data_IF_088408402298
#
_entry.id   IF_088408402298
#
_cell.length_a   1.000
_cell.length_b   1.000
_cell.length_c   1.000
_cell.angle_alpha   90.00
_cell.angle_beta   90.00
_cell.angle_gamma   90.00
#
_symmetry.space_group_name_H-M   'P 1'
#
loop_
_entity.id
_entity.type
_entity.pdbx_description
1 polymer ?
#
# COMPACT_ATOMS: atom_id res chain seq x y z
N UNK A 1 -31.43 -11.96 44.80
CA UNK A 1 -30.72 -11.49 43.87
C UNK A 1 -30.07 -9.82 44.21
N UNK A 2 -28.64 -9.73 44.28
CA UNK A 2 -28.55 -8.20 45.07
C UNK A 2 -28.31 -7.49 43.88
N UNK A 3 -29.41 -6.24 43.71
CA UNK A 3 -29.86 -5.04 42.73
C UNK A 3 -27.99 -4.09 42.49
N UNK A 4 -27.38 -4.46 43.62
CA UNK A 4 -26.48 -3.93 43.70
C UNK A 4 -24.96 -4.04 42.58
N UNK A 5 -25.04 -5.70 42.06
CA UNK A 5 -24.56 -5.88 41.41
C UNK A 5 -25.01 -6.01 39.90
N UNK A 6 -26.24 -5.81 39.54
CA UNK A 6 -26.89 -5.89 38.52
C UNK A 6 -26.63 -4.41 37.23
N UNK A 7 -26.22 -2.83 38.09
CA UNK A 7 -25.88 -1.99 37.64
C UNK A 7 -24.30 -2.03 37.25
N UNK A 8 -23.30 -3.00 37.30
CA UNK A 8 -21.99 -3.15 37.17
C UNK A 8 -21.72 -3.71 35.39
N UNK A 9 -23.39 -4.51 34.83
CA UNK A 9 -23.33 -5.37 33.85
C UNK A 9 -23.05 -4.30 32.73
N UNK A 10 -23.31 -3.49 32.16
CA UNK A 10 -23.70 -2.48 31.27
C UNK A 10 -22.97 -1.83 30.81
N UNK A 11 -21.69 -0.99 31.89
CA UNK A 11 -20.53 -0.54 32.03
C UNK A 11 -19.33 -1.86 30.65
N UNK A 12 -19.94 -3.24 31.03
CA UNK A 12 -18.84 -4.09 30.48
C UNK A 12 -19.36 -3.99 28.97
N UNK A 13 -20.14 -3.59 27.96
CA UNK A 13 -20.41 -3.40 26.70
C UNK A 13 -20.49 -2.08 26.21
N UNK A 14 -19.30 -1.09 26.82
CA UNK A 14 -19.36 0.07 25.95
C UNK A 14 -17.35 -0.47 26.28
N UNK A 15 -17.37 -1.55 25.25
CA UNK A 15 -16.11 -1.47 24.88
C UNK A 15 -15.95 -1.48 23.19
N UNK A 16 -16.31 -0.10 23.58
CA UNK A 16 -15.62 0.56 22.43
C UNK A 16 -14.72 0.31 21.40
N UNK A 17 -16.06 -0.08 19.76
CA UNK A 17 -14.81 -0.66 18.55
C UNK A 17 -13.61 0.36 17.94
N UNK A 18 -12.45 0.48 19.03
CA UNK A 18 -11.20 1.09 18.52
C UNK A 18 -11.07 0.26 17.47
N UNK A 19 -11.18 1.02 16.15
CA UNK A 19 -10.80 0.98 15.02
C UNK A 19 -9.38 1.33 14.98
N UNK A 20 -8.10 0.83 15.20
CA UNK A 20 -6.99 1.26 14.82
C UNK A 20 -6.14 1.54 13.50
N UNK A 21 -6.48 2.53 13.28
CA UNK A 21 -6.08 3.27 12.09
C UNK A 21 -4.54 2.69 11.87
N UNK A 22 -4.20 2.03 10.89
CA UNK A 22 -2.57 2.19 10.30
C UNK A 22 -1.96 3.41 10.38
N UNK A 23 -0.57 3.66 10.51
CA UNK A 23 0.23 4.44 10.61
C UNK A 23 1.32 4.32 9.18
N UNK A 24 1.73 5.59 9.24
CA UNK A 24 2.84 5.54 7.46
C UNK A 24 3.90 6.76 8.69
N UNK A 25 4.99 6.03 8.69
CA UNK A 25 6.52 6.61 9.34
C UNK A 25 7.29 7.38 8.28
N UNK A 26 7.25 8.80 7.69
CA UNK A 26 8.31 9.05 6.63
C UNK A 26 8.87 9.95 7.35
N UNK A 27 10.08 10.33 7.08
CA UNK A 27 11.05 11.65 7.43
C UNK A 27 10.94 12.19 9.02
N UNK A 28 10.47 11.35 9.76
CA UNK A 28 10.33 11.33 11.07
C UNK A 28 8.98 11.95 11.34
N UNK A 29 7.90 11.77 10.81
CA UNK A 29 6.68 12.08 10.95
C UNK A 29 5.87 10.71 10.66
N UNK A 30 4.82 10.93 11.54
CA UNK A 30 3.39 9.78 11.52
C UNK A 30 2.23 10.53 10.55
N UNK A 31 1.95 9.91 9.91
CA UNK A 31 0.92 9.95 9.24
C UNK A 31 -0.20 8.83 9.00
N UNK A 32 -1.81 9.19 9.27
CA UNK A 32 -2.82 8.04 9.49
C UNK A 32 -2.67 7.67 7.91
N UNK A 33 -2.48 6.15 7.48
CA UNK A 33 -2.54 5.49 6.57
C UNK A 33 -3.63 4.34 6.06
N UNK A 34 -3.61 3.82 5.08
CA UNK A 34 -4.33 2.58 4.98
C UNK A 34 -3.78 1.34 5.34
N UNK A 35 -4.38 0.20 5.86
CA UNK A 35 -3.82 -1.14 5.76
C UNK A 35 -2.47 -1.40 4.45
N UNK A 36 -1.90 -1.69 4.31
CA UNK A 36 -0.71 -2.21 3.42
C UNK A 36 -1.48 -3.57 3.10
N UNK A 37 -1.63 -2.81 1.04
CA UNK A 37 -2.16 -4.12 0.22
C UNK A 37 -1.17 -4.43 -0.41
N UNK A 38 -1.23 -5.92 -0.36
CA UNK A 38 -0.33 -6.42 -1.33
C UNK A 38 -0.70 -6.65 -2.92
N UNK A 39 -0.89 -6.28 -3.98
CA UNK A 39 -0.59 -6.27 -5.03
C UNK A 39 -0.02 -7.40 -5.69
N UNK A 40 -0.89 -7.80 -6.81
CA UNK A 40 0.37 -9.23 -7.60
C UNK A 40 1.15 -8.32 -8.51
N UNK A 41 2.64 -9.02 -8.25
CA UNK A 41 3.47 -8.60 -9.36
C UNK A 41 3.78 -9.77 -10.42
N UNK A 42 3.32 -10.20 -10.89
CA UNK A 42 3.77 -11.86 -11.75
C UNK A 42 4.81 -11.55 -11.99
N UNK A 43 5.46 -10.67 -13.10
CA UNK A 43 6.78 -10.23 -13.44
C UNK A 43 7.49 -10.71 -12.89
N UNK A 44 7.80 -9.71 -11.32
CA UNK A 44 8.37 -9.82 -9.89
C UNK A 44 9.00 -11.14 -9.03
N UNK A 45 9.63 -11.87 -10.42
CA UNK A 45 9.79 -13.70 -9.46
C UNK A 45 10.41 -13.26 -8.25
N UNK A 46 10.81 -12.27 -7.31
CA UNK A 46 11.21 -12.93 -6.15
C UNK A 46 10.00 -13.06 -5.00
N UNK A 47 9.10 -11.93 -4.73
CA UNK A 47 7.81 -12.08 -4.15
C UNK A 47 6.53 -12.68 -5.21
N UNK A 48 6.30 -11.92 -6.12
CA UNK A 48 5.28 -11.81 -6.98
C UNK A 48 4.66 -11.00 -6.67
N UNK A 49 5.10 -9.69 -5.64
CA UNK A 49 4.01 -8.64 -5.38
C UNK A 49 4.84 -7.64 -5.02
N UNK A 50 3.91 -6.32 -5.06
CA UNK A 50 4.05 -5.12 -4.46
C UNK A 50 3.19 -5.10 -3.42
N UNK A 51 3.57 -4.36 -2.05
CA UNK A 51 2.62 -3.96 -1.25
C UNK A 51 2.68 -1.85 -1.40
N UNK A 52 1.23 -1.77 -1.50
CA UNK A 52 1.46 -0.32 -1.40
C UNK A 52 0.43 0.13 -0.13
N UNK A 53 1.02 1.45 0.43
CA UNK A 53 0.12 1.97 1.00
C UNK A 53 -0.35 3.00 0.87
N UNK A 54 -1.12 3.90 0.92
CA UNK A 54 -1.36 5.26 1.12
C UNK A 54 -1.70 6.17 2.34
N UNK A 55 -1.39 7.45 2.50
CA UNK A 55 -1.25 7.82 4.33
C UNK A 55 -1.20 9.37 3.29
N UNK A 56 -2.22 10.10 4.37
CA UNK A 56 -3.08 11.40 4.41
C UNK A 56 -1.86 12.33 5.04
N UNK A 57 -1.62 12.87 3.92
CA UNK A 57 -1.16 14.77 4.90
C UNK A 57 -1.36 15.84 4.78
N UNK A 58 -0.62 16.69 5.46
CA UNK A 58 -1.28 17.89 5.55
C UNK A 58 -1.46 18.92 4.42
N UNK A 59 -0.96 18.04 3.38
CA UNK A 59 -1.29 18.96 1.54
C UNK A 59 -2.22 18.32 0.92
N UNK A 60 -2.09 16.88 0.97
CA UNK A 60 -2.47 16.03 -0.04
C UNK A 60 -2.34 14.50 0.87
N UNK A 61 -1.34 13.59 0.13
CA UNK A 61 -1.15 12.14 0.65
C UNK A 61 0.10 11.91 -0.02
N UNK A 62 0.75 10.36 0.57
CA UNK A 62 1.67 9.98 0.01
C UNK A 62 1.47 8.41 -0.18
N UNK A 63 2.02 7.97 -1.47
CA UNK A 63 2.00 6.53 -2.09
C UNK A 63 2.95 6.00 -1.35
N UNK A 64 3.18 4.96 -0.82
CA UNK A 64 4.49 4.05 -0.68
C UNK A 64 4.03 2.39 -1.56
N UNK A 65 5.28 2.84 -2.07
CA UNK A 65 5.69 1.24 -2.76
C UNK A 65 6.68 0.80 -2.26
N UNK A 66 6.46 -0.62 -1.53
CA UNK A 66 7.60 -1.68 -1.59
C UNK A 66 7.59 -3.01 -1.94
N UNK A 67 8.83 -3.60 -2.32
CA UNK A 67 9.01 -4.50 -3.01
C UNK A 67 10.15 -5.35 -1.98
N UNK A 68 9.85 -6.22 -2.02
CA UNK A 68 11.24 -7.54 -1.51
C UNK A 68 12.44 -6.88 -2.50
N UNK A 69 13.74 -7.20 -2.44
CA UNK A 69 14.68 -7.02 -2.46
C UNK A 69 15.45 -7.95 -2.24
N UNK A 70 16.73 -8.35 -3.21
CA UNK A 70 17.88 -8.97 -2.58
C UNK A 70 19.10 -8.25 -2.36
N UNK A 71 18.72 -7.06 -2.71
CA UNK A 71 20.38 -5.90 -2.61
C UNK A 71 19.54 -4.77 -2.03
N UNK A 72 20.03 -3.97 -1.31
CA UNK A 72 19.81 -2.71 -0.84
C UNK A 72 20.04 -1.92 -1.78
N UNK A 73 20.92 -1.82 -2.87
CA UNK A 73 20.86 -0.50 -3.97
C UNK A 73 19.93 -1.38 -5.09
N UNK A 74 18.75 -2.25 -4.53
CA UNK A 74 17.81 -1.70 -5.94
C UNK A 74 16.70 -0.82 -5.04
N UNK A 75 16.48 0.24 -5.98
CA UNK A 75 15.28 0.89 -5.78
C UNK A 75 14.30 1.23 -6.98
N UNK A 76 13.31 1.66 -6.26
CA UNK A 76 12.14 1.82 -7.38
C UNK A 76 12.64 3.46 -7.76
N UNK A 77 12.29 3.65 -8.82
CA UNK A 77 13.16 4.90 -9.68
C UNK A 77 11.96 5.52 -10.86
N UNK A 78 12.59 6.52 -11.52
CA UNK A 78 11.32 7.53 -12.13
C UNK A 78 9.90 7.39 -12.45
N UNK A 79 9.56 7.52 -13.32
CA UNK A 79 7.81 7.80 -13.10
C UNK A 79 7.37 6.56 -13.17
N UNK A 80 5.94 6.77 -11.68
CA UNK A 80 5.38 5.67 -11.34
C UNK A 80 3.83 5.91 -11.90
N UNK A 81 3.35 5.06 -12.78
CA UNK A 81 2.13 5.45 -13.03
C UNK A 81 0.41 4.22 -12.19
N UNK A 82 -0.56 5.09 -11.30
CA UNK A 82 -1.61 4.92 -11.16
C UNK A 82 -2.52 5.05 -11.50
N UNK A 83 -2.88 3.37 -12.21
CA UNK A 83 -4.14 3.39 -13.33
C UNK A 83 -5.25 3.12 -12.35
N UNK A 84 -5.83 3.58 -12.69
CA UNK A 84 -7.62 3.66 -12.13
C UNK A 84 -8.72 3.18 -13.01
N UNK A 85 -9.66 2.09 -12.37
CA UNK A 85 -10.58 0.99 -12.78
C UNK A 85 -11.70 2.28 -13.78
N UNK A 86 -11.39 3.29 -13.77
CA UNK A 86 -12.35 4.82 -15.21
C UNK A 86 -11.41 4.82 -15.86
N UNK A 87 -10.68 4.38 -15.77
CA UNK A 87 -9.98 4.32 -17.25
C UNK A 87 -8.46 5.86 -17.02
N UNK A 88 -8.49 6.24 -15.68
CA UNK A 88 -7.72 7.34 -15.67
C UNK A 88 -6.34 7.28 -15.09
N UNK A 89 -5.56 8.09 -14.99
CA UNK A 89 -4.36 8.13 -14.61
C UNK A 89 -3.51 9.06 -13.70
N UNK A 90 -2.86 8.48 -12.83
CA UNK A 90 -2.35 9.11 -11.68
C UNK A 90 -1.00 9.56 -12.15
N UNK A 91 -0.37 10.33 -12.31
CA UNK A 91 1.54 10.44 -12.71
C UNK A 91 2.24 10.41 -11.23
N UNK A 92 2.59 9.61 -10.31
CA UNK A 92 3.80 10.03 -9.55
C UNK A 92 5.07 10.64 -10.25
N UNK A 93 5.89 10.99 -9.83
CA UNK A 93 7.32 11.40 -10.12
C UNK A 93 8.32 11.14 -8.85
N UNK A 94 9.06 10.48 -9.60
CA UNK A 94 9.55 10.01 -7.97
C UNK A 94 10.88 11.38 -7.59
N UNK A 95 10.98 11.67 -6.20
CA UNK A 95 11.82 12.62 -5.38
C UNK A 95 12.70 11.97 -5.30
N UNK A 96 13.69 10.56 -5.21
CA UNK A 96 14.11 10.17 -4.49
C UNK A 96 14.11 9.77 -3.43
N UNK A 97 13.00 9.50 -2.63
CA UNK A 97 12.60 9.57 -1.28
C UNK A 97 12.44 8.04 -0.95
N UNK A 98 13.63 7.54 -0.91
CA UNK A 98 13.50 5.99 -0.63
C UNK A 98 14.12 5.25 0.16
N UNK A 99 13.13 4.04 1.00
CA UNK A 99 13.96 3.45 2.51
C UNK A 99 14.34 2.08 1.59
N UNK A 100 15.79 1.92 1.81
CA UNK A 100 16.32 0.74 1.97
C UNK A 100 16.92 0.08 2.68
N UNK A 101 16.29 -1.30 2.93
CA UNK A 101 16.90 -2.57 4.17
C UNK A 101 17.42 -3.55 2.88
N UNK A 102 17.91 -4.30 3.90
CA UNK A 102 18.57 -5.55 3.37
C UNK A 102 17.98 -6.34 2.46
N UNK A 103 16.58 -7.13 2.62
CA UNK A 103 15.62 -7.83 2.00
C UNK A 103 14.73 -6.66 1.37
N UNK A 104 13.98 -5.53 1.41
CA UNK A 104 13.73 -4.63 0.80
C UNK A 104 13.73 -3.41 0.40
N UNK A 105 13.30 -2.53 -0.82
CA UNK A 105 13.07 -1.58 -0.93
C UNK A 105 11.85 -0.84 -0.90
N UNK A 106 11.56 0.23 -0.59
CA UNK A 106 10.51 1.31 -0.56
C UNK A 106 10.60 2.80 -0.99
N UNK A 107 9.53 2.98 -1.44
CA UNK A 107 9.66 4.67 -2.25
C UNK A 107 8.64 5.45 -2.27
N UNK A 108 8.30 6.54 -1.95
CA UNK A 108 7.64 7.49 -1.41
C UNK A 108 7.08 8.45 -2.44
N UNK A 109 5.97 8.71 -3.27
CA UNK A 109 5.49 9.05 -3.71
C UNK A 109 4.30 10.61 -3.36
N UNK A 110 4.68 11.70 -3.68
CA UNK A 110 3.91 12.67 -3.07
C UNK A 110 2.52 12.78 -3.97
N UNK A 111 1.24 12.43 -3.10
CA UNK A 111 0.16 12.74 -4.31
C UNK A 111 -0.58 14.10 -3.38
N UNK A 112 -1.19 14.73 -4.91
CA UNK A 112 -1.79 16.53 -4.68
C UNK A 112 -3.29 16.13 -3.88
N UNK A 113 -4.15 17.08 -3.33
CA UNK A 113 -5.16 17.04 -2.86
C UNK A 113 -6.42 16.47 -4.02
N UNK A 114 -5.74 17.25 -5.20
CA UNK A 114 -6.58 16.56 -5.88
C UNK A 114 -6.90 15.15 -5.84
N UNK A 115 -5.78 14.54 -6.52
CA UNK A 115 -5.39 13.21 -6.97
C UNK A 115 -5.97 12.25 -5.22
N UNK A 116 -5.50 12.73 -4.31
CA UNK A 116 -6.16 12.13 -2.97
C UNK A 116 -7.57 11.94 -3.25
N UNK A 117 -8.69 12.84 -3.77
CA UNK A 117 -10.16 13.25 -3.87
C UNK A 117 -10.33 12.46 -4.88
N UNK A 118 -9.31 11.57 -6.03
CA UNK A 118 -10.03 11.01 -7.36
C UNK A 118 -9.47 9.41 -6.40
N UNK A 119 -8.78 9.40 -5.86
CA UNK A 119 -8.55 7.81 -5.24
C UNK A 119 -9.57 7.58 -4.03
N UNK A 120 -9.97 8.62 -3.57
CA UNK A 120 -11.43 8.39 -2.69
C UNK A 120 -12.61 7.90 -3.00
N UNK A 121 -12.69 7.83 -4.76
CA UNK A 121 -13.92 7.91 -5.21
C UNK A 121 -13.80 6.77 -6.23
N UNK A 122 -12.33 6.59 -6.83
CA UNK A 122 -12.19 5.54 -7.55
C UNK A 122 -11.25 4.46 -7.32
N UNK A 123 -11.08 2.83 -7.10
CA UNK A 123 -10.33 1.72 -6.84
C UNK A 123 -9.03 1.98 -7.87
N UNK A 124 -7.84 1.56 -7.55
CA UNK A 124 -6.78 1.49 -7.75
C UNK A 124 -7.14 0.64 -8.52
N UNK A 125 -6.52 0.20 -9.88
CA UNK A 125 -6.63 -1.09 -11.42
C UNK A 125 -4.75 -1.74 -10.95
N UNK A 126 -4.44 -1.03 -10.84
CA UNK A 126 -2.48 -1.10 -11.40
C UNK A 126 -1.76 -0.36 -11.25
N UNK A 127 -0.45 -0.73 -10.59
CA UNK A 127 0.69 0.79 -10.60
C UNK A 127 1.88 0.14 -11.21
N UNK A 128 2.17 1.16 -12.04
CA UNK A 128 3.52 0.61 -13.11
C UNK A 128 4.61 1.42 -12.28
N UNK A 129 5.45 0.90 -12.00
CA UNK A 129 7.06 1.46 -11.32
C UNK A 129 8.06 0.70 -11.67
N UNK A 130 9.28 1.54 -12.06
CA UNK A 130 10.28 0.57 -12.26
C UNK A 130 11.23 0.32 -11.07
N UNK A 131 12.41 -0.92 -11.35
CA UNK A 131 13.18 -1.30 -10.49
C UNK A 131 14.26 -0.64 -11.40
N UNK A 132 15.01 0.13 -10.75
CA UNK A 132 16.99 0.12 -10.86
C UNK A 132 17.87 -0.07 -10.00
N UNK A 133 19.02 -0.29 -10.39
CA UNK A 133 20.41 -0.26 -9.58
C UNK A 133 21.70 -0.96 -10.18
N UNK A 134 22.57 -1.24 -9.14
CA UNK A 134 23.50 -2.12 -9.86
C UNK A 134 22.93 -3.69 -9.40
N UNK A 135 23.03 -4.39 -10.64
CA UNK A 135 23.11 -6.06 -10.29
C UNK A 135 24.37 -6.58 -10.09
N UNK A 136 24.31 -8.31 -9.43
CA UNK A 136 24.89 -9.29 -9.71
C UNK A 136 24.36 -9.87 -10.16
N UNK A 137 24.89 -11.74 -10.88
CA UNK A 137 24.62 -13.14 -10.94
C UNK A 137 23.37 -13.35 -9.81
N UNK A 138 23.21 -12.69 -8.88
CA UNK A 138 22.29 -13.63 -7.88
C UNK A 138 21.63 -12.38 -7.39
N UNK A 139 20.97 -11.25 -8.25
CA UNK A 139 20.43 -9.78 -8.02
C UNK A 139 18.92 -10.15 -8.85
N UNK A 140 17.67 -9.74 -7.34
CA UNK A 140 16.29 -9.46 -8.45
C UNK A 140 16.29 -8.83 -9.47
N UNK A 141 15.30 -8.87 -10.44
CA UNK A 141 14.91 -8.34 -11.55
C UNK A 141 15.01 -6.99 -11.26
N UNK A 142 15.87 -6.18 -12.72
CA UNK A 142 15.48 -4.95 -13.02
C UNK A 142 14.35 -4.72 -13.97
N UNK A 143 14.01 -3.22 -14.07
CA UNK A 143 13.19 -3.08 -15.70
C UNK A 143 11.75 -2.53 -14.94
N UNK A 144 10.82 -2.67 -15.56
CA UNK A 144 9.27 -2.70 -15.38
C UNK A 144 8.70 -3.38 -14.85
N UNK A 145 7.63 -2.83 -13.99
CA UNK A 145 6.94 -3.74 -13.41
C UNK A 145 5.20 -3.38 -13.43
N UNK A 146 4.53 -4.41 -13.15
CA UNK A 146 3.19 -3.84 -13.23
C UNK A 146 2.54 -4.62 -11.87
N UNK A 147 2.33 -3.74 -10.78
CA UNK A 147 1.67 -4.39 -9.55
C UNK A 147 -0.08 -4.59 -9.75
N UNK A 148 -1.28 -5.52 -9.81
CA UNK A 148 -2.60 -5.54 -10.08
C UNK A 148 -3.23 -5.64 -8.63
N UNK A 149 -4.16 -4.91 -8.56
CA UNK A 149 -5.09 -4.88 -7.53
C UNK A 149 -6.44 -6.14 -7.72
N UNK A 150 -5.32 -7.38 -8.37
CA UNK A 150 -6.33 -8.17 -8.77
C UNK A 150 -6.16 -9.52 -9.05
N UNK A 151 -6.14 -10.64 -8.96
CA UNK A 151 -6.01 -11.95 -8.93
C UNK A 151 -6.66 -12.79 -10.27
N UNK A 152 -5.69 -12.88 -11.47
CA UNK A 152 -6.03 -13.11 -12.79
C UNK A 152 -6.19 -14.38 -12.38
N UNK A 153 -5.58 -15.35 -11.67
CA UNK A 153 -6.28 -16.84 -11.09
C UNK A 153 -7.07 -17.13 -10.29
N UNK A 154 -7.33 -18.36 -10.13
CA UNK A 154 -8.46 -19.18 -9.16
C UNK A 154 -7.38 -19.42 -8.45
N UNK A 155 -7.65 -19.04 -6.81
CA UNK A 155 -6.76 -19.22 -5.73
C UNK A 155 -7.61 -21.08 -5.54
N UNK A 156 -6.65 -21.78 -4.66
CA UNK A 156 -7.15 -22.73 -4.09
C UNK A 156 -7.85 -22.96 -3.39
N UNK A 157 -8.46 -23.93 -2.58
CA UNK A 157 -9.31 -23.97 -1.36
C UNK A 157 -8.56 -23.57 -0.27
N UNK A 158 -7.16 -23.40 -0.21
CA UNK A 158 -6.35 -23.10 0.78
C UNK A 158 -6.19 -21.86 0.68
N UNK A 159 -5.80 -21.19 -0.33
CA UNK A 159 -5.49 -19.98 -0.41
C UNK A 159 -6.50 -18.86 0.16
N UNK A 160 -6.12 -18.07 1.42
CA UNK A 160 -6.91 -17.06 2.07
C UNK A 160 -6.79 -15.34 1.51
N UNK A 161 -5.78 -15.24 1.03
CA UNK A 161 -4.98 -14.10 0.37
C UNK A 161 -6.53 -13.10 0.14
N UNK A 162 -6.57 -11.68 -0.22
CA UNK A 162 -8.02 -11.42 -0.59
C UNK A 162 -7.93 -11.24 -2.44
N UNK A 163 -8.81 -11.80 -2.59
CA UNK A 163 -8.61 -11.54 -4.37
C UNK A 163 -8.76 -10.14 -4.89
N UNK A 164 -9.04 -8.76 -4.22
CA UNK A 164 -8.95 -8.02 -4.84
C UNK A 164 -8.78 -6.80 -3.61
N UNK A 165 -9.05 -5.65 -3.44
CA UNK A 165 -9.08 -4.67 -2.60
C UNK A 165 -10.01 -3.36 -2.89
N UNK A 166 -10.45 -3.15 -1.98
CA UNK A 166 -11.34 -1.41 -2.07
C UNK A 166 -11.12 -0.80 -1.46
N UNK A 167 -9.71 0.10 -2.14
CA UNK A 167 -8.64 0.52 -2.47
C UNK A 167 -9.67 2.03 -1.80
N UNK A 168 -10.62 2.51 -2.80
CA UNK A 168 -11.76 3.92 -2.57
C UNK A 168 -11.97 3.67 -1.15
N UNK A 169 -12.63 2.68 -0.91
CA UNK A 169 -13.03 3.13 0.63
C UNK A 169 -12.40 2.84 1.50
N UNK A 170 -11.16 1.95 1.47
CA UNK A 170 -10.17 2.54 3.14
C UNK A 170 -9.33 3.59 2.55
N UNK A 171 -9.57 3.96 0.78
CA UNK A 171 -8.95 5.29 1.28
C UNK A 171 -9.79 6.89 1.77
N UNK A 172 -11.01 6.55 1.36
CA UNK A 172 -12.18 7.34 1.97
C UNK A 172 -12.23 7.60 4.22
N UNK A 173 -11.82 6.76 4.33
CA UNK A 173 -11.27 6.64 6.10
C UNK A 173 -10.51 7.64 6.28
N UNK A 174 -9.74 7.90 5.69
CA UNK A 174 -8.27 8.87 6.22
C UNK A 174 -8.87 10.17 5.79
#
# INVERSE_FOLDING_TARGET
MNYKTLLILPFLFLSILVNAQESLNFKGKTYPATPAWDFICENYALSGEANIQIAKTETGGLLKISVATTDPKLQITGTTYIYLVDNTIIVCIDKKNTEATENKTATYFNLSAIEMNKLKKTDIQSIRFNISGTTNKFSSQIGNFTAVNKKSYYATKFDKSKNSFDTAAEIQVL
#
